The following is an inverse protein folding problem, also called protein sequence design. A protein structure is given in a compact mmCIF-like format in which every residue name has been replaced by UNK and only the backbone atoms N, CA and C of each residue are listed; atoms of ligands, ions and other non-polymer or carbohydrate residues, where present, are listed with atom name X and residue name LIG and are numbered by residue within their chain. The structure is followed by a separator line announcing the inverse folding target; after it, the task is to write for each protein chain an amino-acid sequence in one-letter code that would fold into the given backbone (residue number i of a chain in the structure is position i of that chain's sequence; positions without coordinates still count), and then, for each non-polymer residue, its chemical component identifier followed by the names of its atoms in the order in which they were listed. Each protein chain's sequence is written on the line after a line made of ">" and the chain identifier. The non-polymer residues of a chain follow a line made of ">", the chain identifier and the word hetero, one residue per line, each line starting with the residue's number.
data_IF_012578608874
#
_entry.id   IF_012578608874
#
_cell.length_a   1.000
_cell.length_b   1.000
_cell.length_c   1.000
_cell.angle_alpha   90.00
_cell.angle_beta   90.00
_cell.angle_gamma   90.00
#
_symmetry.space_group_name_H-M   'P 1'
#
loop_
_entity.id
_entity.type
_entity.pdbx_description
1 polymer ?
#
# COMPACT_ATOMS: atom_id res chain seq x y z
N UNK A 1 18.33 -3.33 1.37
CA UNK A 1 18.90 -4.16 1.40
C UNK A 1 18.12 -5.58 0.67
N UNK A 2 19.06 -6.45 0.55
CA UNK A 2 18.08 -7.48 -0.40
C UNK A 2 18.14 -8.55 0.58
N UNK A 3 17.84 -9.99 0.81
CA UNK A 3 17.19 -11.02 1.67
C UNK A 3 18.64 -11.81 1.62
N UNK A 4 19.48 -11.34 0.69
CA UNK A 4 21.18 -11.92 0.62
C UNK A 4 22.16 -10.91 1.68
N UNK A 5 21.61 -9.82 1.54
CA UNK A 5 22.53 -8.76 2.14
C UNK A 5 22.60 -8.78 3.64
N UNK A 6 20.64 -9.37 4.17
CA UNK A 6 20.51 -9.41 5.28
C UNK A 6 21.23 -10.62 5.72
N UNK A 7 21.66 -11.98 5.21
CA UNK A 7 21.82 -13.67 5.11
C UNK A 7 23.61 -12.85 5.83
N UNK A 8 24.06 -12.18 4.99
CA UNK A 8 25.05 -12.23 5.19
C UNK A 8 25.95 -11.30 6.54
N UNK A 9 24.58 -10.19 6.66
CA UNK A 9 24.64 -9.23 8.17
C UNK A 9 24.74 -10.21 8.79
N UNK A 10 23.67 -11.14 9.28
CA UNK A 10 23.57 -11.93 9.86
C UNK A 10 24.54 -12.89 10.47
N UNK A 11 24.78 -13.72 9.49
CA UNK A 11 26.21 -13.95 9.58
C UNK A 11 27.64 -13.43 10.52
N UNK A 12 27.91 -12.49 9.59
CA UNK A 12 29.19 -11.32 10.12
C UNK A 12 28.68 -11.01 11.80
N UNK A 13 27.92 -10.25 11.93
CA UNK A 13 27.09 -9.91 13.39
C UNK A 13 27.35 -11.24 14.95
N UNK A 14 26.63 -12.18 14.19
CA UNK A 14 26.23 -13.42 15.00
C UNK A 14 26.78 -14.87 14.91
N UNK A 15 27.75 -14.97 13.67
CA UNK A 15 28.51 -15.96 12.96
C UNK A 15 26.88 -17.34 12.80
N UNK A 16 26.04 -17.12 12.59
CA UNK A 16 24.85 -17.72 12.15
C UNK A 16 24.57 -17.54 11.02
N UNK A 17 24.86 -18.53 10.29
CA UNK A 17 23.80 -18.97 9.21
C UNK A 17 22.22 -19.13 8.94
N UNK A 18 21.90 -18.08 8.27
CA UNK A 18 20.55 -18.16 7.83
C UNK A 18 20.33 -17.72 6.50
N UNK A 19 19.20 -18.14 5.78
CA UNK A 19 19.33 -18.80 4.63
C UNK A 19 18.30 -17.33 3.87
N UNK A 20 18.29 -17.06 2.46
CA UNK A 20 17.79 -15.83 2.13
C UNK A 20 16.20 -16.41 1.56
N UNK A 21 15.58 -17.87 2.07
CA UNK A 21 14.57 -18.54 2.27
C UNK A 21 14.04 -18.17 2.89
N UNK A 22 14.88 -18.69 4.41
CA UNK A 22 14.32 -18.65 6.23
C UNK A 22 14.12 -17.13 6.17
N UNK A 23 14.88 -16.41 5.90
CA UNK A 23 14.53 -15.04 6.00
C UNK A 23 13.27 -14.51 5.32
N UNK A 24 12.72 -14.75 4.29
CA UNK A 24 11.31 -14.98 3.35
C UNK A 24 10.36 -15.44 4.41
N UNK A 25 10.62 -16.42 5.07
CA UNK A 25 9.87 -17.58 5.49
C UNK A 25 9.22 -16.61 7.02
N UNK A 26 10.21 -16.08 7.46
CA UNK A 26 10.19 -15.02 8.85
C UNK A 26 8.94 -13.76 8.33
N UNK A 27 9.54 -13.16 7.30
CA UNK A 27 8.80 -11.78 6.89
C UNK A 27 7.43 -12.02 6.06
N UNK A 28 7.34 -13.58 6.08
CA UNK A 28 5.88 -13.82 5.55
C UNK A 28 5.21 -14.09 6.97
N UNK A 29 5.23 -13.95 8.26
CA UNK A 29 4.96 -13.75 9.40
C UNK A 29 4.39 -12.74 9.79
N UNK A 30 4.68 -11.49 9.06
CA UNK A 30 4.05 -10.56 9.19
C UNK A 30 2.53 -10.09 8.25
N UNK A 31 2.32 -11.44 7.36
CA UNK A 31 1.14 -11.31 6.40
C UNK A 31 0.06 -10.82 7.24
N UNK A 32 -0.24 -11.47 8.69
CA UNK A 32 -1.54 -11.30 8.97
C UNK A 32 -1.92 -10.34 9.83
N UNK A 33 -0.56 -9.68 10.12
CA UNK A 33 -0.05 -8.26 10.87
C UNK A 33 -0.94 -6.85 9.35
N UNK A 34 -0.43 -7.06 8.47
CA UNK A 34 -0.19 -5.98 7.42
C UNK A 34 -1.57 -6.24 6.91
N UNK A 35 -2.65 -7.48 6.91
CA UNK A 35 -3.73 -7.70 6.18
C UNK A 35 -4.43 -6.65 7.84
N UNK A 36 -4.90 -6.72 8.53
CA UNK A 36 -5.24 -6.30 9.92
C UNK A 36 -4.64 -4.36 10.03
N UNK A 37 -3.88 -3.97 9.68
CA UNK A 37 -3.45 -2.90 9.72
C UNK A 37 -4.35 -2.35 8.40
N UNK A 38 -4.09 -3.37 6.87
CA UNK A 38 -5.42 -2.56 5.81
C UNK A 38 -6.85 -2.66 5.80
N UNK A 39 -7.10 -3.60 7.19
CA UNK A 39 -8.60 -3.28 7.60
C UNK A 39 -9.14 -2.53 8.26
N UNK A 40 -8.05 -2.25 9.43
CA UNK A 40 -8.20 -1.30 10.55
C UNK A 40 -9.15 -0.16 10.24
N UNK A 41 -9.72 -0.04 11.25
CA UNK A 41 -10.64 1.61 10.87
C UNK A 41 -10.08 2.79 10.89
N UNK A 42 -10.72 3.57 9.81
CA UNK A 42 -10.10 4.70 9.81
C UNK A 42 -11.00 6.14 10.35
N UNK A 43 -10.86 7.35 10.64
CA UNK A 43 -11.24 8.16 11.29
C UNK A 43 -12.82 8.66 10.09
N UNK A 44 -13.44 9.20 10.84
CA UNK A 44 -15.06 9.83 9.92
C UNK A 44 -14.96 10.23 9.10
N UNK A 45 -13.41 11.41 9.44
CA UNK A 45 -13.14 12.46 8.32
C UNK A 45 -12.22 12.94 8.25
N UNK A 46 -11.48 13.33 7.15
CA UNK A 46 -10.22 13.50 6.59
C UNK A 46 -10.29 14.81 5.66
N UNK A 47 -10.03 15.90 6.23
CA UNK A 47 -9.82 17.13 5.85
C UNK A 47 -9.46 17.10 4.44
N UNK A 48 -8.17 16.25 3.87
CA UNK A 48 -7.06 16.51 3.11
C UNK A 48 -6.59 15.04 3.04
N UNK A 49 -7.27 14.18 1.58
CA UNK A 49 -6.39 13.20 0.73
C UNK A 49 -6.20 13.18 -0.26
N UNK A 50 -4.40 12.80 -0.19
CA UNK A 50 -3.64 12.44 -1.63
C UNK A 50 -4.03 10.98 -2.47
N UNK A 51 -3.82 11.08 -3.19
CA UNK A 51 -4.20 9.39 -4.28
C UNK A 51 -3.12 9.97 -5.39
N UNK A 52 -2.08 8.80 -4.78
CA UNK A 52 -0.91 9.08 -6.08
C UNK A 52 -0.26 7.91 -6.11
N UNK A 53 0.08 7.46 -7.50
CA UNK A 53 0.45 5.76 -8.35
C UNK A 53 2.06 6.14 -8.61
N UNK A 54 2.59 5.16 -7.79
CA UNK A 54 3.88 4.15 -8.23
C UNK A 54 4.06 3.56 -8.91
N UNK A 55 4.53 3.24 -9.98
CA UNK A 55 5.16 2.07 -10.90
C UNK A 55 6.25 1.32 -10.55
N UNK A 56 6.16 0.07 -10.26
CA UNK A 56 7.21 -0.76 -10.07
C UNK A 56 6.86 -1.84 -10.94
N UNK A 57 8.39 -2.53 -10.88
CA UNK A 57 8.48 -4.07 -11.97
C UNK A 57 8.67 -5.37 -11.02
N UNK A 58 7.27 -5.68 -11.69
CA UNK A 58 7.04 -7.26 -10.99
C UNK A 58 7.17 -8.67 -11.91
N UNK A 59 7.82 -9.44 -11.58
CA UNK A 59 7.95 -10.60 -11.91
C UNK A 59 6.58 -11.48 -11.54
N UNK A 60 6.22 -11.42 -12.65
CA UNK A 60 4.68 -12.91 -13.05
C UNK A 60 4.65 -13.57 -14.55
N UNK A 61 3.95 -14.45 -14.07
CA UNK A 61 4.34 -15.58 -15.15
C UNK A 61 5.75 -15.96 -16.09
N UNK A 62 6.99 -15.76 -15.06
CA UNK A 62 8.16 -15.58 -16.07
C UNK A 62 8.44 -14.28 -16.44
N UNK A 63 7.44 -13.49 -16.84
CA UNK A 63 7.93 -12.14 -17.31
C UNK A 63 7.69 -11.10 -16.73
N UNK A 64 8.19 -9.61 -16.96
CA UNK A 64 8.38 -8.72 -15.95
C UNK A 64 7.50 -7.42 -16.56
N UNK A 65 6.41 -7.19 -15.72
CA UNK A 65 5.30 -6.83 -15.84
C UNK A 65 6.04 -5.61 -15.09
N UNK A 66 5.28 -4.00 -15.48
CA UNK A 66 5.17 -2.71 -14.77
C UNK A 66 3.54 -3.10 -14.31
N UNK A 67 3.43 -2.98 -13.01
CA UNK A 67 2.23 -2.45 -11.99
C UNK A 67 1.90 -1.03 -11.25
N UNK A 68 1.28 -0.73 -11.43
CA UNK A 68 0.59 0.55 -10.57
C UNK A 68 0.00 0.63 -8.97
N UNK A 69 0.68 0.70 -8.15
CA UNK A 69 0.42 1.05 -6.69
C UNK A 69 -0.14 1.99 -6.25
N UNK A 70 -1.20 2.64 -5.94
CA UNK A 70 -2.34 3.41 -5.81
C UNK A 70 -2.13 3.74 -3.75
N UNK A 71 -0.94 4.50 -3.80
CA UNK A 71 -0.76 5.28 -1.97
C UNK A 71 -1.93 6.42 -1.62
N UNK A 72 -2.36 5.94 -0.86
CA UNK A 72 -3.69 6.85 -0.18
C UNK A 72 -3.39 7.50 1.30
N UNK A 73 -2.75 8.75 1.23
CA UNK A 73 -2.41 9.48 2.65
C UNK A 73 -3.51 10.40 2.94
N UNK A 74 -4.18 10.18 4.03
CA UNK A 74 -4.70 11.12 5.23
C UNK A 74 -4.31 12.27 5.58
N UNK A 75 -4.58 13.56 5.39
CA UNK A 75 -4.50 14.50 6.97
C UNK A 75 -5.44 14.22 7.73
N UNK A 76 -5.35 13.80 8.97
CA UNK A 76 -6.48 13.83 9.73
C UNK A 76 -6.69 14.94 10.72
N UNK A 77 -7.94 15.24 10.99
CA UNK A 77 -8.45 16.77 11.72
C UNK A 77 -7.55 17.05 12.55
N UNK A 78 -6.76 16.50 13.65
CA UNK A 78 -5.24 17.04 14.14
C UNK A 78 -4.25 17.81 12.87
N UNK A 79 -3.99 17.46 11.55
CA UNK A 79 -3.16 17.81 10.84
C UNK A 79 -2.26 16.94 10.94
N UNK A 80 -2.50 15.34 11.25
CA UNK A 80 -1.62 14.35 11.35
C UNK A 80 -1.86 13.79 9.78
N UNK A 81 -0.43 13.38 9.45
CA UNK A 81 -0.73 12.03 8.51
C UNK A 81 -0.40 10.98 8.73
N UNK A 82 -1.30 10.01 8.16
CA UNK A 82 -1.52 8.64 7.81
C UNK A 82 -1.79 8.19 6.36
N UNK A 83 -0.65 7.17 6.42
CA UNK A 83 -1.59 6.03 5.12
C UNK A 83 -2.89 5.64 5.44
N UNK A 84 -3.61 5.84 4.64
CA UNK A 84 -5.26 4.99 4.59
C UNK A 84 -4.99 3.79 4.01
N UNK A 85 -4.24 3.59 2.94
CA UNK A 85 -4.19 2.26 1.76
C UNK A 85 -3.29 2.08 1.17
N UNK A 86 -3.10 1.11 0.72
CA UNK A 86 -2.47 0.70 -0.73
C UNK A 86 -3.34 -0.25 -1.31
N UNK A 87 -3.57 -0.27 -2.62
CA UNK A 87 -4.05 -0.53 -3.58
C UNK A 87 -3.60 -0.60 -5.10
N UNK A 88 -3.26 -1.90 -5.56
CA UNK A 88 -2.85 -2.34 -6.83
C UNK A 88 -3.73 -2.11 -8.47
N UNK A 89 -3.09 -1.79 -8.79
CA UNK A 89 -4.18 -1.33 -9.92
C UNK A 89 -3.97 -2.65 -10.95
N UNK A 90 -5.22 -3.39 -11.28
CA UNK A 90 -5.10 -4.66 -12.25
C UNK A 90 -5.58 -3.78 -13.95
N UNK A 91 -6.34 -2.88 -13.82
CA UNK A 91 -6.44 -1.90 -15.48
C UNK A 91 -6.99 -0.61 -14.40
N UNK A 92 -6.88 0.47 -15.16
CA UNK A 92 -6.97 1.79 -14.77
C UNK A 92 -8.07 2.40 -15.44
N UNK A 93 -9.22 2.81 -14.61
CA UNK A 93 -10.57 2.32 -14.86
C UNK A 93 -11.72 2.94 -14.08
N UNK A 94 -12.70 3.55 -13.54
CA UNK A 94 -13.62 4.19 -13.07
C UNK A 94 -13.96 3.27 -11.94
N UNK A 95 -13.95 1.99 -12.26
CA UNK A 95 -14.40 0.53 -11.37
C UNK A 95 -13.62 0.72 -10.46
N UNK A 96 -11.81 0.73 -10.34
CA UNK A 96 -11.06 0.81 -9.27
C UNK A 96 -10.89 2.00 -8.59
N UNK A 97 -11.79 3.20 -8.74
CA UNK A 97 -11.36 3.91 -8.01
C UNK A 97 -12.66 4.41 -6.67
N UNK A 98 -13.68 3.66 -7.44
CA UNK A 98 -14.51 3.52 -6.70
C UNK A 98 -14.75 2.56 -5.62
N UNK A 99 -13.85 1.05 -5.83
CA UNK A 99 -13.29 0.08 -4.84
C UNK A 99 -12.41 0.71 -3.58
N UNK A 100 -11.66 1.89 -4.26
CA UNK A 100 -10.69 2.25 -3.09
C UNK A 100 -11.78 3.14 -2.22
N UNK A 101 -12.33 3.68 -2.97
CA UNK A 101 -13.70 4.90 -2.21
C UNK A 101 -14.64 4.00 -1.13
N UNK A 102 -14.83 3.04 -2.01
CA UNK A 102 -16.03 2.41 -1.19
C UNK A 102 -14.78 1.35 0.17
N UNK A 103 -14.09 0.80 0.15
CA UNK A 103 -13.18 0.30 1.06
C UNK A 103 -13.16 1.66 2.49
N UNK A 104 -12.55 2.50 1.78
CA UNK A 104 -12.55 3.92 3.04
C UNK A 104 -13.52 3.77 3.17
N UNK A 105 -14.63 3.43 3.44
CA UNK A 105 -15.98 3.80 3.66
C UNK A 105 -16.22 3.06 4.42
N UNK A 106 -16.52 1.60 4.12
CA UNK A 106 -16.52 0.42 4.76
C UNK A 106 -16.01 0.46 5.97
N UNK A 107 -14.45 0.98 5.67
CA UNK A 107 -13.71 0.86 7.12
C UNK A 107 -14.06 2.38 8.30
N UNK A 108 -14.97 3.23 7.91
CA UNK A 108 -15.57 3.99 8.61
C UNK A 108 -15.14 5.84 8.28
N UNK A 109 -15.11 6.05 6.91
CA UNK A 109 -14.41 7.10 6.30
C UNK A 109 -15.93 7.81 6.07
N UNK A 110 -16.36 8.57 6.51
CA UNK A 110 -17.68 9.35 6.25
C UNK A 110 -17.68 10.61 5.31
N UNK A 111 -16.52 10.87 5.27
CA UNK A 111 -16.25 12.41 4.35
C UNK A 111 -14.91 12.84 4.23
N UNK A 112 -14.66 13.76 2.54
CA UNK A 112 -13.24 14.26 2.65
C UNK A 112 -13.73 14.98 2.07
N UNK A 113 -12.62 16.30 2.76
CA UNK A 113 -13.26 17.80 2.13
C UNK A 113 -12.26 18.29 1.10
N UNK A 114 -11.51 17.59 0.59
CA UNK A 114 -10.70 18.04 -0.20
C UNK A 114 -9.85 16.42 -0.87
N UNK A 115 -9.86 16.40 -2.40
CA UNK A 115 -8.94 15.35 -2.52
C UNK A 115 -7.89 15.66 -3.65
N UNK A 116 -6.72 15.41 -3.34
CA UNK A 116 -5.80 15.72 -4.54
C UNK A 116 -5.36 14.58 -5.57
N UNK A 117 -5.71 14.40 -6.44
CA UNK A 117 -5.53 12.94 -7.29
C UNK A 117 -4.31 13.38 -8.67
N UNK A 118 -3.42 13.11 -8.88
CA UNK A 118 -2.75 12.92 -9.93
C UNK A 118 -3.19 12.66 -11.77
N UNK A 119 -3.75 13.59 -12.69
CA UNK A 119 -3.66 13.59 -14.18
C UNK A 119 -4.88 12.04 -14.17
N UNK A 120 -5.86 11.91 -12.84
CA UNK A 120 -6.68 10.53 -13.22
C UNK A 120 -7.98 11.52 -13.54
N UNK A 121 -8.34 11.46 -15.72
CA UNK A 121 -9.74 11.23 -15.95
C UNK A 121 -10.23 10.71 -15.71
N UNK A 122 -10.58 9.60 -14.99
CA UNK A 122 -11.99 8.63 -14.96
C UNK A 122 -12.39 8.82 -13.06
N UNK A 123 -11.15 9.89 -12.67
CA UNK A 123 -12.00 10.10 -10.84
C UNK A 123 -12.81 11.36 -11.09
N UNK A 124 -13.04 12.00 -11.79
CA UNK A 124 -13.93 13.30 -12.12
C UNK A 124 -14.81 12.82 -12.67
N UNK A 125 -15.26 11.89 -13.39
CA UNK A 125 -16.64 11.30 -13.95
C UNK A 125 -17.26 10.72 -13.35
N UNK A 126 -17.49 10.41 -11.89
CA UNK A 126 -18.31 9.55 -11.07
C UNK A 126 -19.72 10.92 -10.45
#
# INVERSE_FOLDING_TARGET
>A
MSYRDIASHVEEIYDHKISAAEISSITDKLLPVINEWRSRPLQSVYPIVFMDGMFFKVKEDGHCVSKCMYNILGVDQNGRKEVLGFYLAESEGANFWLGVLNDLKERGVEDILIACVDGLKSFLQQ
#
